data_IF_480873208953
#
_entry.id   IF_480873208953
#
_cell.length_a   1.000
_cell.length_b   1.000
_cell.length_c   1.000
_cell.angle_alpha   90.00
_cell.angle_beta   90.00
_cell.angle_gamma   90.00
#
_symmetry.space_group_name_H-M   'P 1'
#
loop_
_entity.id
_entity.type
_entity.pdbx_description
1 polymer ?
#
# COMPACT_ATOMS: atom_id res chain seq x y z
N UNK A 1 19.72 14.83 -4.29
CA UNK A 1 18.22 15.10 -4.31
C UNK A 1 17.40 13.59 -3.71
N UNK A 2 17.49 12.90 -2.46
CA UNK A 2 17.12 11.81 -2.12
C UNK A 2 16.37 11.58 -1.32
N UNK A 3 16.44 12.86 0.00
CA UNK A 3 15.31 13.25 0.89
C UNK A 3 14.34 13.04 1.00
N UNK A 4 13.34 13.15 -0.67
CA UNK A 4 12.12 13.21 -0.77
C UNK A 4 11.52 11.78 -0.81
N UNK A 5 12.29 10.79 -1.23
CA UNK A 5 12.23 9.40 -1.30
C UNK A 5 12.28 8.25 -0.49
N UNK A 6 12.68 9.00 0.62
CA UNK A 6 12.96 7.87 2.11
C UNK A 6 11.22 8.43 3.15
N UNK A 7 11.04 7.44 3.32
CA UNK A 7 10.01 7.22 4.37
C UNK A 7 10.60 6.56 5.12
N UNK A 8 11.40 7.16 6.49
CA UNK A 8 12.01 5.98 7.80
C UNK A 8 13.00 5.68 7.15
N UNK A 9 12.64 4.28 7.13
CA UNK A 9 13.40 3.03 6.68
C UNK A 9 13.13 2.39 4.74
N UNK A 10 12.27 3.13 4.13
CA UNK A 10 11.48 2.26 3.17
C UNK A 10 12.50 3.72 1.88
N UNK A 11 12.92 3.43 1.10
CA UNK A 11 13.24 3.69 -0.43
C UNK A 11 12.15 4.02 -0.81
N UNK A 12 11.51 4.81 -1.78
CA UNK A 12 10.16 4.91 -2.82
C UNK A 12 10.18 5.87 -3.66
N UNK A 13 10.34 5.13 -5.49
CA UNK A 13 10.93 6.48 -6.32
C UNK A 13 9.99 5.48 -7.20
N UNK A 14 9.40 6.29 -8.24
CA UNK A 14 8.81 6.19 -9.49
C UNK A 14 9.38 7.05 -10.66
N UNK A 15 9.49 5.86 -11.41
CA UNK A 15 10.39 6.91 -13.02
C UNK A 15 9.46 6.25 -13.81
N UNK A 16 10.03 6.87 -15.45
CA UNK A 16 9.61 6.92 -16.52
C UNK A 16 10.16 6.07 -17.27
N UNK A 17 11.61 5.36 -17.17
CA UNK A 17 12.28 4.47 -17.39
C UNK A 17 13.10 3.44 -17.12
N UNK A 18 12.95 1.96 -17.47
CA UNK A 18 13.55 0.81 -16.69
C UNK A 18 15.52 1.92 -16.73
N UNK A 19 15.77 2.08 -17.49
CA UNK A 19 17.08 2.96 -17.60
C UNK A 19 17.75 3.65 -16.53
N UNK A 20 16.67 4.78 -16.07
CA UNK A 20 16.64 5.81 -14.97
C UNK A 20 16.33 5.00 -14.00
N UNK A 21 15.13 3.79 -13.66
CA UNK A 21 15.45 2.89 -12.59
C UNK A 21 16.59 2.57 -12.20
N UNK A 22 16.77 1.78 -13.16
CA UNK A 22 18.52 1.42 -13.19
C UNK A 22 19.60 1.84 -12.42
N UNK A 23 19.82 3.04 -12.65
CA UNK A 23 20.73 4.08 -12.48
C UNK A 23 20.74 4.60 -11.15
N UNK A 24 18.99 5.03 -10.67
CA UNK A 24 19.03 5.13 -9.11
C UNK A 24 19.26 4.11 -8.17
N UNK A 25 18.88 2.84 -8.52
CA UNK A 25 18.86 1.64 -7.80
C UNK A 25 20.54 2.09 -7.67
N UNK A 26 21.09 1.68 -8.54
CA UNK A 26 22.75 1.65 -8.19
C UNK A 26 23.51 3.11 -7.64
N UNK A 27 22.59 4.08 -7.97
CA UNK A 27 23.53 5.12 -7.49
C UNK A 27 22.70 5.42 -5.72
N UNK A 28 21.63 4.88 -5.25
CA UNK A 28 21.44 4.97 -3.98
C UNK A 28 22.27 3.55 -2.91
N UNK A 29 22.33 2.64 -3.90
CA UNK A 29 23.24 1.76 -3.24
C UNK A 29 24.27 2.14 -3.12
N UNK A 30 25.09 3.19 -3.74
CA UNK A 30 26.65 3.21 -3.46
C UNK A 30 26.34 4.35 -2.61
N UNK A 31 25.29 5.27 -2.41
CA UNK A 31 25.37 6.89 -1.41
C UNK A 31 25.28 5.49 0.07
N UNK A 32 24.44 5.07 0.18
CA UNK A 32 24.15 3.91 1.71
C UNK A 32 25.30 3.52 2.07
N UNK A 33 25.94 2.46 0.88
CA UNK A 33 27.16 1.92 1.10
C UNK A 33 28.26 2.41 1.91
N UNK A 34 28.61 3.64 1.37
CA UNK A 34 29.55 4.13 1.63
C UNK A 34 29.54 4.68 3.48
N UNK A 35 27.75 5.29 3.72
CA UNK A 35 27.20 5.60 5.28
C UNK A 35 27.38 4.43 6.04
N UNK A 36 27.90 2.87 5.52
CA UNK A 36 27.78 1.59 6.15
C UNK A 36 26.14 1.13 6.05
N UNK A 37 25.08 1.26 5.19
CA UNK A 37 24.23 0.80 4.93
C UNK A 37 23.67 0.11 3.84
N UNK A 38 22.77 -1.01 3.89
CA UNK A 38 22.74 -1.78 3.00
C UNK A 38 21.44 -2.08 2.89
N UNK A 39 20.96 -2.12 1.03
CA UNK A 39 19.97 -1.61 1.03
C UNK A 39 19.25 -3.17 0.39
N UNK A 40 18.25 -3.29 1.38
CA UNK A 40 17.96 -5.01 0.49
C UNK A 40 16.35 -5.07 0.65
N UNK A 41 15.64 -6.18 0.13
CA UNK A 41 14.32 -6.23 -0.09
C UNK A 41 14.09 -5.47 -1.12
N UNK A 42 14.49 -5.30 -2.51
CA UNK A 42 13.80 -4.40 -3.38
C UNK A 42 12.80 -5.31 -4.14
N UNK A 43 12.52 -3.92 -4.78
CA UNK A 43 10.92 -4.60 -5.49
C UNK A 43 10.91 -3.43 -7.00
N UNK A 44 10.15 -3.70 -7.64
CA UNK A 44 10.03 -3.52 -8.87
C UNK A 44 8.70 -4.12 -9.97
N UNK A 45 7.70 -3.16 -10.75
CA UNK A 45 6.92 -3.26 -11.18
C UNK A 45 7.78 -4.02 -12.66
N UNK A 46 8.81 -3.67 -12.71
CA UNK A 46 9.75 -4.00 -14.27
C UNK A 46 10.63 -5.32 -13.79
N UNK A 47 10.29 -6.17 -14.36
CA UNK A 47 11.49 -7.73 -14.15
C UNK A 47 12.90 -7.15 -14.84
N UNK A 48 12.85 -6.15 -15.63
CA UNK A 48 14.07 -5.90 -16.43
C UNK A 48 15.00 -5.26 -15.10
N UNK A 49 14.24 -4.44 -14.42
CA UNK A 49 15.19 -4.09 -12.96
C UNK A 49 15.48 -4.69 -12.07
N UNK A 50 14.87 -6.18 -11.61
CA UNK A 50 14.56 -6.86 -10.81
C UNK A 50 15.52 -7.93 -11.37
N UNK A 51 16.05 -7.79 -12.39
CA UNK A 51 17.00 -9.09 -12.97
C UNK A 51 18.05 -8.38 -12.62
N UNK A 52 18.35 -6.92 -12.60
CA UNK A 52 19.74 -6.34 -12.29
C UNK A 52 20.58 -6.88 -10.69
N UNK A 53 19.62 -6.80 -9.94
CA UNK A 53 19.77 -6.41 -8.36
C UNK A 53 19.81 -8.03 -8.29
N UNK A 54 21.01 -7.85 -7.34
CA UNK A 54 21.22 -9.32 -6.35
C UNK A 54 20.50 -10.29 -6.18
N UNK A 55 19.90 -11.50 -5.94
CA UNK A 55 19.15 -12.03 -5.79
C UNK A 55 18.46 -12.07 -4.25
N UNK A 56 19.92 -11.74 -3.55
CA UNK A 56 20.23 -11.84 -2.55
C UNK A 56 19.43 -10.57 -1.52
N UNK A 57 19.28 -9.55 -2.44
CA UNK A 57 18.95 -8.10 -2.21
C UNK A 57 17.35 -8.06 -2.46
N UNK A 58 17.04 -8.53 -3.21
CA UNK A 58 15.78 -8.81 -3.60
C UNK A 58 14.64 -9.13 -2.56
N UNK A 59 13.17 -8.64 -2.42
CA UNK A 59 12.21 -9.04 -1.43
C UNK A 59 11.78 -10.63 -1.45
N UNK A 60 11.88 -10.93 -2.95
CA UNK A 60 11.94 -12.25 -2.90
C UNK A 60 13.07 -13.21 -3.66
N UNK A 61 14.02 -13.76 -3.14
CA UNK A 61 15.51 -13.85 -3.72
C UNK A 61 14.85 -15.15 -5.00
N UNK A 62 13.95 -16.35 -4.44
CA UNK A 62 13.81 -17.14 -4.69
C UNK A 62 12.52 -16.97 -6.14
N UNK A 63 12.44 -15.41 -5.85
CA UNK A 63 11.20 -15.23 -7.31
C UNK A 63 11.63 -15.49 -8.74
N UNK A 64 11.00 -17.04 -9.38
CA UNK A 64 11.29 -16.77 -10.91
C UNK A 64 11.09 -15.60 -11.81
N UNK A 65 11.33 -14.82 -12.46
CA UNK A 65 11.26 -13.73 -13.04
C UNK A 65 10.42 -13.90 -14.30
N UNK A 66 10.79 -15.16 -15.22
CA UNK A 66 10.46 -15.75 -16.41
C UNK A 66 9.02 -16.49 -15.77
N UNK A 67 8.68 -16.97 -14.66
CA UNK A 67 7.88 -18.08 -14.70
C UNK A 67 6.44 -17.58 -14.03
N UNK A 68 7.13 -16.52 -12.82
CA UNK A 68 6.07 -16.50 -11.87
C UNK A 68 5.33 -15.15 -11.95
N UNK A 69 4.22 -14.96 -11.36
CA UNK A 69 4.02 -13.34 -11.20
C UNK A 69 4.59 -13.02 -10.10
N UNK A 70 5.03 -11.63 -10.37
CA UNK A 70 5.41 -10.59 -9.54
C UNK A 70 4.65 -10.58 -7.98
N UNK A 71 4.89 -10.32 -6.51
CA UNK A 71 4.37 -10.73 -5.89
C UNK A 71 3.51 -9.45 -5.79
N UNK A 72 2.30 -9.42 -4.40
CA UNK A 72 2.10 -8.80 -3.95
C UNK A 72 2.64 -8.12 -2.43
N UNK A 73 2.68 -7.11 -2.45
CA UNK A 73 3.46 -6.63 -1.32
C UNK A 73 2.89 -5.49 -0.68
N UNK A 74 3.61 -5.47 0.82
CA UNK A 74 3.20 -4.47 1.54
C UNK A 74 4.08 -3.06 1.09
N UNK A 75 3.80 -1.69 1.10
CA UNK A 75 4.25 -0.66 0.98
C UNK A 75 3.82 0.81 1.66
N UNK A 76 3.97 1.35 2.55
CA UNK A 76 3.59 2.18 3.69
C UNK A 76 2.40 2.15 4.26
N UNK A 77 2.02 0.19 4.94
CA UNK A 77 1.32 -0.45 5.12
C UNK A 77 0.08 -0.13 4.27
N UNK A 78 -0.56 -0.34 2.88
CA UNK A 78 -1.01 -0.38 1.87
C UNK A 78 -0.35 -1.65 1.06
N UNK A 79 -1.33 -2.59 0.57
CA UNK A 79 -1.12 -3.46 -0.31
C UNK A 79 -0.87 -3.40 -1.65
N UNK A 80 0.21 -3.41 -2.37
CA UNK A 80 0.75 -3.23 -3.56
C UNK A 80 0.68 -4.65 -4.85
N UNK A 81 0.03 -4.54 -5.75
CA UNK A 81 0.30 -5.90 -6.72
C UNK A 81 1.07 -5.08 -7.68
N UNK A 82 2.20 -6.10 -7.36
CA UNK A 82 3.68 -5.31 -8.16
C UNK A 82 3.33 -5.80 -9.73
N UNK A 83 2.27 -6.88 -10.10
CA UNK A 83 2.14 -7.19 -11.40
C UNK A 83 1.22 -6.07 -12.13
N UNK A 84 0.46 -5.75 -11.40
CA UNK A 84 -0.13 -5.13 -12.39
C UNK A 84 -0.08 -3.06 -11.65
N UNK A 85 0.70 -3.05 -10.64
CA UNK A 85 1.08 -1.85 -10.63
C UNK A 85 -0.15 -1.24 -10.17
N UNK A 86 -0.58 -1.92 -9.06
CA UNK A 86 -1.90 -1.25 -8.46
C UNK A 86 -2.22 -1.50 -6.81
N UNK A 87 -2.70 -0.45 -6.33
CA UNK A 87 -2.94 -0.55 -4.92
C UNK A 87 -4.17 -1.34 -4.53
N UNK A 88 -3.93 -2.50 -3.87
CA UNK A 88 -5.11 -3.05 -3.23
C UNK A 88 -5.69 -2.73 -1.86
N UNK A 89 -7.06 -2.65 -1.32
CA UNK A 89 -7.52 -2.49 -0.32
C UNK A 89 -8.31 -3.76 0.38
N UNK A 90 -8.33 -4.18 0.73
CA UNK A 90 -8.91 -5.63 1.84
C UNK A 90 -9.82 -4.88 2.68
N UNK A 91 -11.24 -4.76 1.98
CA UNK A 91 -12.51 -5.07 3.00
C UNK A 91 -12.53 -6.16 3.52
N UNK A 92 -12.37 -6.39 4.56
CA UNK A 92 -12.88 -7.59 5.92
C UNK A 92 -14.03 -7.53 5.79
N UNK A 93 -14.93 -8.29 5.41
CA UNK A 93 -16.55 -8.29 5.69
C UNK A 93 -16.79 -8.78 7.00
N UNK A 94 -17.40 -8.01 8.16
CA UNK A 94 -17.63 -7.87 9.44
C UNK A 94 -18.30 -8.81 9.20
N UNK A 95 -18.26 -10.20 10.09
CA UNK A 95 -18.93 -11.21 10.99
C UNK A 95 -19.71 -10.18 11.98
N UNK A 96 -20.22 -9.18 11.54
CA UNK A 96 -20.75 -8.51 13.17
C UNK A 96 -22.13 -8.32 12.26
N UNK A 97 -22.53 -7.77 13.13
CA UNK A 97 -24.52 -7.74 12.97
C UNK A 97 -24.68 -6.06 12.43
N UNK A 98 -25.39 -5.75 11.49
CA UNK A 98 -25.49 -4.68 10.92
C UNK A 98 -26.10 -3.65 11.73
N UNK A 99 -25.12 -3.35 13.08
CA UNK A 99 -25.35 -2.49 13.91
C UNK A 99 -24.55 -0.80 13.71
N UNK A 100 -24.77 -0.03 13.81
CA UNK A 100 -24.06 1.24 13.71
C UNK A 100 -22.30 1.32 14.61
N UNK A 101 -22.27 0.36 15.46
CA UNK A 101 -20.65 0.07 15.90
C UNK A 101 -19.94 -1.10 14.51
N UNK A 102 -21.12 -1.81 14.14
CA UNK A 102 -20.60 -3.04 13.64
C UNK A 102 -20.12 -2.23 12.35
N UNK A 103 -20.73 -1.34 11.44
CA UNK A 103 -20.76 -0.58 10.19
C UNK A 103 -19.53 0.26 10.63
N UNK A 104 -19.39 1.30 11.63
CA UNK A 104 -18.36 2.06 12.09
C UNK A 104 -16.84 1.18 11.92
N UNK A 105 -16.77 0.03 12.23
CA UNK A 105 -15.98 -0.91 12.85
C UNK A 105 -15.44 -1.26 11.58
N UNK A 106 -16.24 -1.32 10.13
CA UNK A 106 -15.72 -2.04 9.00
C UNK A 106 -15.46 -0.53 8.24
N UNK A 107 -16.28 0.00 8.40
CA UNK A 107 -15.37 1.03 7.51
C UNK A 107 -14.16 2.09 8.08
N UNK A 108 -13.83 2.12 9.10
CA UNK A 108 -12.74 2.04 10.25
C UNK A 108 -11.73 0.95 10.17
N UNK A 109 -12.06 -0.18 9.66
CA UNK A 109 -10.68 -1.12 9.59
C UNK A 109 -9.93 -1.22 7.91
N UNK A 110 -10.79 -0.01 7.34
CA UNK A 110 -9.92 -0.03 5.93
C UNK A 110 -9.06 0.93 5.59
N UNK A 111 -8.04 0.70 5.90
CA UNK A 111 -5.96 1.41 5.88
C UNK A 111 -6.27 2.29 4.44
N UNK A 112 -6.18 3.57 4.34
CA UNK A 112 -6.23 4.78 3.03
C UNK A 112 -5.74 5.42 3.75
N UNK A 113 -4.26 5.25 3.58
CA UNK A 113 -3.52 6.86 4.32
C UNK A 113 -3.49 7.50 3.07
N UNK A 114 -3.58 7.30 1.65
CA UNK A 114 -3.43 8.23 0.38
C UNK A 114 -4.92 8.97 0.14
N UNK A 115 -6.14 8.53 0.27
CA UNK A 115 -7.19 8.49 0.78
C UNK A 115 -8.03 8.33 -1.00
N UNK A 116 -7.71 6.99 -1.53
CA UNK A 116 -8.12 6.73 -2.69
C UNK A 116 -9.19 6.05 -2.57
N UNK A 117 -9.99 5.68 -1.75
CA UNK A 117 -11.31 5.31 -1.10
C UNK A 117 -11.77 6.27 0.00
N UNK A 118 -11.34 7.11 -0.02
CA UNK A 118 -12.47 8.09 0.86
C UNK A 118 -14.01 8.51 0.36
N UNK A 119 -14.03 8.71 -0.99
CA UNK A 119 -15.54 9.03 -1.65
C UNK A 119 -16.19 7.52 -1.16
N UNK A 120 -15.93 6.51 -0.98
CA UNK A 120 -17.01 5.29 -0.45
C UNK A 120 -17.40 5.44 0.80
N UNK A 121 -15.97 5.23 1.65
CA UNK A 121 -15.69 5.88 3.11
C UNK A 121 -16.82 6.44 3.53
N UNK A 122 -16.96 7.60 2.88
CA UNK A 122 -17.87 9.23 2.76
C UNK A 122 -19.44 8.71 2.89
N UNK A 123 -19.74 8.41 1.65
CA UNK A 123 -21.05 7.53 1.56
C UNK A 123 -21.30 6.75 2.71
N UNK A 124 -20.38 5.48 2.81
CA UNK A 124 -21.14 4.68 4.18
C UNK A 124 -21.44 6.20 5.60
N UNK A 125 -20.09 6.80 6.04
CA UNK A 125 -20.69 7.84 7.01
C UNK A 125 -22.06 8.32 6.81
N UNK A 126 -22.10 8.83 5.77
CA UNK A 126 -23.49 9.57 5.68
C UNK A 126 -24.56 8.81 6.10
N UNK A 127 -24.68 7.51 5.46
CA UNK A 127 -25.83 6.63 5.48
C UNK A 127 -25.74 6.79 7.20
N UNK A 128 -24.73 6.14 7.74
CA UNK A 128 -24.85 6.49 9.63
C UNK A 128 -25.40 7.27 9.56
N UNK A 129 -25.40 8.60 9.49
CA UNK A 129 -25.84 9.83 9.68
C UNK A 129 -27.30 9.71 9.76
N UNK A 130 -27.46 9.22 8.60
CA UNK A 130 -28.68 9.22 8.42
C UNK A 130 -29.73 8.32 9.35
N UNK A 131 -29.08 7.32 9.62
CA UNK A 131 -29.43 6.18 10.88
C UNK A 131 -30.08 7.01 12.08
N UNK A 132 -29.10 7.64 12.42
CA UNK A 132 -28.66 8.45 13.52
C UNK A 132 -30.07 9.11 13.58
N UNK A 133 -30.28 10.37 12.70
CA UNK A 133 -31.30 11.05 12.48
C UNK A 133 -32.41 10.53 12.92
N UNK A 134 -32.51 9.55 12.09
CA UNK A 134 -34.02 8.56 12.23
C UNK A 134 -34.33 7.55 13.63
N UNK A 135 -33.12 7.38 13.97
CA UNK A 135 -33.43 6.75 15.63
C UNK A 135 -33.59 7.85 16.69
N UNK A 136 -33.09 9.16 16.09
CA UNK A 136 -33.26 10.33 17.49
C UNK A 136 -34.64 10.68 17.21
N UNK A 137 -35.44 11.00 16.39
CA UNK A 137 -36.64 10.88 16.37
C UNK A 137 -37.95 10.30 17.23
N UNK A 138 -37.59 9.22 17.25
CA UNK A 138 -38.39 7.71 17.67
C UNK A 138 -38.41 7.88 19.53
N UNK A 139 -37.71 9.02 20.21
CA UNK A 139 -37.59 8.70 21.50
C UNK A 139 -38.48 9.52 22.52
N UNK A 140 -39.41 10.34 22.05
CA UNK A 140 -40.32 11.55 23.20
C UNK A 140 -41.31 10.59 22.94
N UNK A 141 -42.23 9.73 23.05
CA UNK A 141 -43.49 9.86 23.43
C UNK A 141 -43.75 8.48 24.74
N UNK A 142 -44.21 9.24 25.91
CA UNK A 142 -44.31 8.33 27.71
C UNK A 142 -43.37 8.09 28.25
#
# INVERSE_FOLDING_TARGET
MVDKDFYIDDFEKSVTTVSEASSVADEVTCLLSEAGFRLTKWMSNSREVLSKIPDADRAKPTLDLDLENLPVERTLGVQWDVEKDAFLFKVREPHKPTTKRGILSAVSSLYDPMGFVCPVVLEAKKILQTVEAKSGIGGSDT
#
